data_IF_541984699436
#
_entry.id   IF_541984699436
#
_cell.length_a   1.000
_cell.length_b   1.000
_cell.length_c   1.000
_cell.angle_alpha   90.00
_cell.angle_beta   90.00
_cell.angle_gamma   90.00
#
_symmetry.space_group_name_H-M   'P 1'
#
loop_
_entity.id
_entity.type
_entity.pdbx_description
1 polymer ?
#
# COMPACT_ATOMS: atom_id res chain seq x y z
N UNK A 1 -14.28 -44.38 -7.52
CA UNK A 1 -13.82 -42.90 -5.89
C UNK A 1 -14.28 -41.92 -6.53
N UNK A 2 -15.38 -41.04 -6.40
CA UNK A 2 -16.31 -39.86 -7.14
C UNK A 2 -15.10 -38.65 -6.08
N UNK A 3 -14.28 -37.88 -5.96
CA UNK A 3 -14.35 -37.18 -5.09
C UNK A 3 -15.04 -35.95 -5.76
N UNK A 4 -16.59 -36.31 -5.28
CA UNK A 4 -17.03 -35.11 -5.58
C UNK A 4 -16.99 -34.03 -4.26
N UNK A 5 -15.65 -33.31 -4.29
CA UNK A 5 -15.41 -32.12 -2.97
C UNK A 5 -16.31 -31.26 -3.19
N UNK A 6 -16.93 -30.40 -2.19
CA UNK A 6 -17.81 -29.35 -2.91
C UNK A 6 -16.78 -28.18 -3.47
N UNK A 7 -16.45 -28.46 -4.24
CA UNK A 7 -15.77 -27.59 -5.24
C UNK A 7 -16.06 -25.75 -5.34
N UNK A 8 -17.42 -25.87 -4.56
CA UNK A 8 -18.19 -24.03 -4.35
C UNK A 8 -17.78 -23.74 -3.12
N UNK A 9 -17.54 -24.76 -2.10
CA UNK A 9 -17.74 -25.08 -1.12
C UNK A 9 -15.87 -23.90 -0.35
N UNK A 10 -15.17 -24.70 -1.11
CA UNK A 10 -13.53 -24.44 -1.03
C UNK A 10 -13.33 -22.93 -0.97
N UNK A 11 -13.46 -22.44 -2.02
CA UNK A 11 -13.30 -20.98 -2.73
C UNK A 11 -14.15 -19.83 -1.64
N UNK A 12 -15.28 -19.85 -0.93
CA UNK A 12 -16.00 -18.83 -0.72
C UNK A 12 -14.92 -19.30 1.07
N UNK A 13 -15.14 -20.18 1.75
CA UNK A 13 -14.11 -20.43 2.22
C UNK A 13 -12.62 -19.87 2.75
N UNK A 14 -12.08 -20.19 1.11
CA UNK A 14 -10.43 -18.79 0.99
C UNK A 14 -11.02 -17.53 1.35
N UNK A 15 -12.36 -17.30 0.40
CA UNK A 15 -12.00 -15.78 0.75
C UNK A 15 -12.71 -15.29 2.08
N UNK A 16 -13.44 -16.17 2.72
CA UNK A 16 -13.78 -15.85 4.34
C UNK A 16 -12.65 -15.90 5.23
N UNK A 17 -11.49 -17.34 4.85
CA UNK A 17 -10.84 -17.23 5.91
C UNK A 17 -9.14 -16.22 5.78
N UNK A 18 -9.41 -15.79 4.78
CA UNK A 18 -8.55 -14.20 3.87
C UNK A 18 -9.19 -13.05 4.91
N UNK A 19 -10.37 -13.01 5.05
CA UNK A 19 -10.89 -11.76 5.20
C UNK A 19 -11.25 -11.59 6.75
N UNK A 20 -11.47 -13.42 7.40
CA UNK A 20 -11.14 -13.57 8.92
C UNK A 20 -9.34 -13.02 9.27
N UNK A 21 -8.33 -13.39 8.32
CA UNK A 21 -7.36 -13.15 8.86
C UNK A 21 -6.93 -11.72 8.84
N UNK A 22 -7.35 -10.77 7.62
CA UNK A 22 -6.98 -9.49 6.86
C UNK A 22 -7.65 -8.70 8.31
N UNK A 23 -9.33 -8.93 8.64
CA UNK A 23 -9.71 -8.41 9.37
C UNK A 23 -9.14 -8.45 11.07
N UNK A 24 -9.05 -9.37 11.39
CA UNK A 24 -8.09 -9.63 12.71
C UNK A 24 -6.55 -9.43 12.56
N UNK A 25 -6.21 -9.07 11.75
CA UNK A 25 -4.91 -7.87 11.66
C UNK A 25 -4.69 -6.68 11.90
N UNK A 26 -5.99 -6.23 10.84
CA UNK A 26 -6.43 -4.89 10.70
C UNK A 26 -6.58 -4.84 12.31
N UNK A 27 -7.45 -5.62 12.68
CA UNK A 27 -8.15 -5.21 14.15
C UNK A 27 -6.79 -5.66 15.08
N UNK A 28 -5.72 -6.15 15.37
CA UNK A 28 -4.83 -6.32 16.40
C UNK A 28 -3.67 -5.92 15.89
N UNK A 29 -3.33 -5.64 15.08
CA UNK A 29 -1.66 -4.69 14.53
C UNK A 29 -1.91 -3.30 15.01
N UNK A 30 -0.21 -3.53 15.44
CA UNK A 30 0.27 -1.85 15.83
C UNK A 30 0.48 -0.73 15.47
N UNK A 31 0.33 -1.30 14.24
CA UNK A 31 0.02 -0.45 13.07
C UNK A 31 -0.89 0.86 13.29
N UNK A 32 -1.95 0.64 13.78
CA UNK A 32 -2.93 1.13 14.31
C UNK A 32 -2.53 2.37 15.24
N UNK A 33 -1.96 2.05 16.07
CA UNK A 33 -1.79 2.71 16.99
C UNK A 33 -0.25 3.51 16.82
N UNK A 34 0.45 3.16 15.73
CA UNK A 34 1.61 3.80 15.25
C UNK A 34 1.14 5.18 14.23
N UNK A 35 0.06 4.52 13.65
CA UNK A 35 -0.96 5.58 12.87
C UNK A 35 -0.90 6.51 13.75
N UNK A 36 -0.58 7.34 14.74
CA UNK A 36 -1.26 8.10 15.69
C UNK A 36 0.20 9.22 15.76
N UNK A 37 1.49 8.76 15.70
CA UNK A 37 2.69 8.89 15.70
C UNK A 37 3.17 10.24 14.88
N UNK A 38 4.00 10.64 14.63
CA UNK A 38 4.81 11.53 13.40
C UNK A 38 5.94 11.40 12.71
N UNK A 39 5.82 11.56 11.30
CA UNK A 39 7.11 11.38 10.24
C UNK A 39 6.94 9.96 9.94
N UNK A 40 8.46 8.87 9.59
CA UNK A 40 8.36 8.13 9.01
C UNK A 40 7.30 6.77 9.57
N UNK A 41 7.55 6.30 10.58
CA UNK A 41 6.32 5.38 11.26
C UNK A 41 4.96 5.91 11.10
N UNK A 42 4.43 7.03 10.57
CA UNK A 42 3.13 7.10 10.65
C UNK A 42 2.65 7.10 8.60
N UNK A 43 3.82 7.06 8.33
CA UNK A 43 3.66 6.83 6.64
C UNK A 43 3.95 5.27 6.23
N UNK A 44 5.21 4.59 7.25
CA UNK A 44 4.52 3.35 6.60
C UNK A 44 3.15 2.51 7.68
N UNK A 45 2.70 2.76 8.55
CA UNK A 45 1.31 2.70 9.08
C UNK A 45 0.17 2.66 7.93
N UNK A 46 0.03 3.78 6.88
CA UNK A 46 -0.39 4.43 6.56
C UNK A 46 -0.40 3.76 5.11
N UNK A 47 0.59 3.07 4.68
CA UNK A 47 0.92 2.03 3.43
C UNK A 47 0.43 1.24 4.19
N UNK A 48 0.49 0.42 4.99
CA UNK A 48 0.14 -0.69 5.62
C UNK A 48 -1.21 -1.27 5.63
N UNK A 49 -1.84 0.04 6.45
CA UNK A 49 -3.04 -0.28 6.24
C UNK A 49 -3.99 0.26 5.04
N UNK A 50 -3.62 0.54 4.28
CA UNK A 50 -3.79 0.98 3.23
C UNK A 50 -4.15 -0.49 2.12
N UNK A 51 -2.96 -1.15 2.34
CA UNK A 51 -2.59 -2.88 1.70
C UNK A 51 -3.74 -3.70 2.27
N UNK A 52 -3.37 -3.59 3.46
CA UNK A 52 -4.64 -4.43 4.33
C UNK A 52 -6.04 -3.77 3.53
N UNK A 53 -6.55 -2.84 3.61
CA UNK A 53 -8.23 -2.19 2.43
C UNK A 53 -8.27 -2.93 1.01
N UNK A 54 -7.14 -3.02 0.44
CA UNK A 54 -7.09 -3.62 -0.77
C UNK A 54 -7.35 -5.33 -0.38
N UNK A 55 -6.67 -5.96 0.78
CA UNK A 55 -6.73 -7.46 0.49
C UNK A 55 -8.66 -7.97 1.11
N UNK A 56 -8.79 -6.78 1.95
CA UNK A 56 -10.79 -7.08 2.04
C UNK A 56 -11.14 -7.01 1.27
N UNK A 57 -11.49 -5.92 0.31
CA UNK A 57 -11.30 -5.55 -1.30
C UNK A 57 -11.36 -7.29 -1.88
N UNK A 58 -10.27 -7.55 -2.00
CA UNK A 58 -9.93 -8.67 -2.58
C UNK A 58 -10.83 -10.20 -2.08
N UNK A 59 -10.46 -10.32 -0.64
CA UNK A 59 -11.60 -11.35 -0.24
C UNK A 59 -13.20 -11.41 -0.04
N UNK A 60 -13.59 -10.01 -0.44
CA UNK A 60 -14.92 -9.46 -0.53
C UNK A 60 -15.34 -10.15 -1.71
N UNK A 61 -14.60 -9.90 -2.57
CA UNK A 61 -14.85 -10.36 -4.09
C UNK A 61 -14.61 -12.11 -4.41
N UNK A 62 -14.25 -12.22 -3.49
CA UNK A 62 -14.02 -13.52 -3.70
C UNK A 62 -15.27 -14.46 -2.60
N UNK A 63 -15.49 -13.98 -1.80
CA UNK A 63 -16.50 -14.33 -0.84
C UNK A 63 -18.33 -13.97 -1.43
N UNK A 64 -18.42 -12.99 -2.22
CA UNK A 64 -19.46 -12.95 -3.24
C UNK A 64 -19.67 -13.38 -4.25
N UNK A 65 -18.77 -13.22 -5.51
CA UNK A 65 -18.82 -13.34 -6.55
C UNK A 65 -18.22 -14.78 -7.04
N UNK A 66 -18.05 -16.07 -5.87
CA UNK A 66 -16.82 -16.98 -6.16
C UNK A 66 -15.57 -16.91 -6.51
N UNK A 67 -14.25 -17.57 -7.21
CA UNK A 67 -13.48 -18.04 -7.97
C UNK A 67 -13.67 -17.30 -8.92
N UNK A 68 -12.97 -15.97 -9.15
CA UNK A 68 -13.19 -15.47 -10.57
C UNK A 68 -11.15 -16.01 -10.60
N UNK A 69 -11.65 -17.40 -11.79
CA UNK A 69 -10.47 -17.78 -12.17
C UNK A 69 -9.96 -17.28 -13.90
N UNK A 70 -10.91 -16.55 -14.18
CA UNK A 70 -10.16 -16.00 -15.16
C UNK A 70 -11.57 -14.64 -15.19
N UNK A 71 -11.13 -13.59 -16.11
CA UNK A 71 -11.78 -12.23 -16.93
C UNK A 71 -11.81 -11.01 -15.66
N UNK A 72 -12.65 -10.11 -16.15
CA UNK A 72 -12.37 -8.82 -15.54
C UNK A 72 -12.49 -8.77 -13.67
N UNK A 73 -13.29 -9.75 -13.43
CA UNK A 73 -13.00 -9.97 -12.12
C UNK A 73 -11.63 -10.48 -11.24
N UNK A 74 -11.51 -11.61 -12.20
CA UNK A 74 -10.20 -11.64 -12.13
C UNK A 74 -9.02 -11.11 -11.76
N UNK A 75 -9.07 -10.52 -12.76
CA UNK A 75 -8.06 -9.49 -13.10
C UNK A 75 -8.32 -8.15 -11.98
N UNK A 76 -9.33 -7.62 -11.69
CA UNK A 76 -9.40 -7.20 -10.40
C UNK A 76 -8.59 -7.45 -9.14
N UNK A 77 -9.11 -8.79 -8.65
CA UNK A 77 -8.52 -9.48 -7.43
C UNK A 77 -6.55 -9.28 -7.67
N UNK A 78 -6.33 -9.60 -8.67
CA UNK A 78 -5.28 -10.10 -8.91
C UNK A 78 -4.32 -8.58 -8.76
N UNK A 79 -4.96 -7.18 -8.95
CA UNK A 79 -4.33 -6.28 -9.68
C UNK A 79 -4.70 -5.50 -7.82
N UNK A 80 -5.70 -5.75 -7.27
CA UNK A 80 -5.54 -5.59 -5.38
C UNK A 80 -4.91 -5.93 -4.71
N UNK A 81 -4.42 -7.45 -4.57
CA UNK A 81 -3.37 -8.24 -4.21
C UNK A 81 -1.91 -7.59 -4.88
N UNK A 82 -1.68 -7.66 -5.92
CA UNK A 82 -0.27 -7.06 -6.61
C UNK A 82 0.08 -5.56 -6.03
N UNK A 83 -0.78 -5.01 -6.59
CA UNK A 83 -0.73 -3.65 -6.58
C UNK A 83 -1.05 -3.21 -5.35
N UNK A 84 -2.47 -3.12 -5.19
CA UNK A 84 -3.20 -2.82 -3.63
C UNK A 84 -2.01 -2.97 -2.68
N UNK A 85 -1.94 -4.60 -2.32
CA UNK A 85 -1.49 -4.66 -1.03
C UNK A 85 0.06 -4.86 -0.86
N UNK A 86 0.71 -6.08 -2.13
CA UNK A 86 2.38 -5.79 -2.12
C UNK A 86 3.14 -4.56 -2.19
N UNK A 87 2.36 -3.74 -3.47
CA UNK A 87 3.19 -2.75 -3.55
C UNK A 87 2.97 -1.79 -2.52
N UNK A 88 2.10 -1.63 -1.86
CA UNK A 88 1.72 -1.01 -0.75
C UNK A 88 2.82 -1.23 0.70
N UNK A 89 2.88 -2.93 0.92
CA UNK A 89 4.04 -3.33 1.56
C UNK A 89 5.26 -2.71 1.23
N UNK A 90 5.39 -2.63 -0.28
CA UNK A 90 7.28 -2.85 -0.39
C UNK A 90 7.14 -1.21 -0.53
N UNK A 91 6.11 -0.27 -0.47
CA UNK A 91 6.57 1.08 -0.05
C UNK A 91 6.52 1.37 1.02
N UNK A 92 5.56 0.71 2.00
CA UNK A 92 6.06 1.14 3.66
C UNK A 92 6.95 0.58 4.17
N UNK A 93 7.95 -0.26 3.58
CA UNK A 93 9.44 -0.45 4.27
C UNK A 93 10.32 -0.34 3.56
N UNK A 94 10.02 0.24 2.11
CA UNK A 94 11.17 1.26 1.09
C UNK A 94 12.01 1.75 1.85
N UNK A 95 11.48 2.57 2.74
CA UNK A 95 12.49 3.48 3.41
C UNK A 95 13.01 3.40 4.31
N UNK A 96 12.89 2.04 4.71
CA UNK A 96 13.92 1.33 6.30
C UNK A 96 15.16 0.41 5.41
N UNK A 97 14.52 -0.34 4.17
CA UNK A 97 15.43 -1.45 3.68
C UNK A 97 16.20 -0.39 2.75
N UNK A 98 15.97 0.51 2.15
CA UNK A 98 16.42 1.02 1.13
C UNK A 98 17.83 1.93 1.61
N UNK A 99 18.28 2.45 2.86
CA UNK A 99 18.94 2.75 3.23
C UNK A 99 19.70 1.73 4.10
N UNK A 100 19.49 0.84 4.60
CA UNK A 100 20.22 -0.62 5.02
C UNK A 100 20.94 -1.37 3.90
N UNK A 101 20.31 -0.91 2.35
CA UNK A 101 21.18 -1.71 1.94
C UNK A 101 21.72 -0.68 0.75
N UNK A 102 21.74 0.39 1.05
CA UNK A 102 22.78 1.38 0.55
C UNK A 102 23.81 2.07 1.42
N UNK A 103 23.87 1.99 2.72
CA UNK A 103 24.40 1.83 3.72
C UNK A 103 24.38 3.58 3.71
N UNK A 104 23.50 4.47 3.21
CA UNK A 104 22.97 5.77 3.38
C UNK A 104 21.55 6.17 4.39
N UNK A 105 21.86 7.08 5.02
CA UNK A 105 20.65 7.53 5.66
C UNK A 105 19.48 8.09 4.63
N UNK A 106 18.17 7.70 4.67
CA UNK A 106 17.22 8.77 3.48
C UNK A 106 16.32 9.73 4.95
N UNK A 107 16.47 10.21 4.73
CA UNK A 107 15.53 11.47 5.45
C UNK A 107 13.76 11.14 4.82
N UNK A 108 12.97 11.40 5.80
CA UNK A 108 11.82 11.07 5.66
C UNK A 108 11.40 12.47 4.95
N UNK A 109 10.44 12.59 3.99
CA UNK A 109 9.94 13.86 3.26
C UNK A 109 8.77 13.69 3.25
N UNK A 110 7.65 14.81 3.72
CA UNK A 110 6.26 13.99 3.00
C UNK A 110 5.92 13.98 1.76
N UNK A 111 6.92 14.74 0.98
CA UNK A 111 6.43 14.05 -0.54
C UNK A 111 6.35 12.34 -0.91
N UNK A 112 7.33 11.85 -0.20
CA UNK A 112 6.96 10.34 -0.40
C UNK A 112 5.77 10.07 -0.47
N UNK A 113 4.48 10.78 -0.01
CA UNK A 113 2.88 10.34 0.39
C UNK A 113 2.47 10.58 -1.54
N UNK A 114 3.24 11.55 -2.17
CA UNK A 114 2.64 11.73 -3.60
C UNK A 114 2.57 10.32 -4.27
N UNK A 115 3.55 10.02 -4.41
CA UNK A 115 3.71 8.43 -5.15
C UNK A 115 2.82 7.24 -4.57
N UNK A 116 2.72 7.40 -3.58
CA UNK A 116 1.65 6.36 -2.79
C UNK A 116 0.17 6.49 -2.95
N UNK A 117 0.07 7.68 -2.74
CA UNK A 117 -1.85 8.36 -3.11
C UNK A 117 -1.90 7.96 -4.47
N UNK A 118 -1.12 8.22 -5.36
CA UNK A 118 -1.17 7.84 -6.76
C UNK A 118 -0.99 6.96 -6.92
N UNK A 119 -0.44 5.69 -6.53
CA UNK A 119 -0.76 4.54 -6.63
C UNK A 119 -2.20 4.03 -6.41
N UNK A 120 -2.77 4.42 -5.35
CA UNK A 120 -3.87 4.37 -4.62
C UNK A 120 -5.22 4.85 -5.45
N UNK A 121 -5.04 5.82 -6.11
CA UNK A 121 -5.56 6.58 -7.07
C UNK A 121 -5.75 5.98 -8.22
N UNK A 122 -4.74 5.34 -8.89
CA UNK A 122 -4.37 4.50 -10.17
C UNK A 122 -5.01 3.29 -10.14
N UNK A 123 -4.95 2.38 -9.19
CA UNK A 123 -5.59 1.38 -8.31
C UNK A 123 -7.07 1.42 -8.52
N UNK A 124 -7.79 2.44 -7.64
CA UNK A 124 -9.28 3.01 -7.61
C UNK A 124 -9.79 3.16 -8.77
N UNK A 125 -8.79 3.91 -9.85
CA UNK A 125 -9.00 4.28 -10.56
C UNK A 125 -9.78 2.77 -12.09
N UNK A 126 -8.71 2.00 -12.28
CA UNK A 126 -8.57 0.96 -12.66
C UNK A 126 -9.84 -0.43 -12.02
N UNK A 127 -10.06 -0.53 -10.87
CA UNK A 127 -10.83 -1.31 -10.53
C UNK A 127 -12.39 -1.02 -10.36
N UNK A 128 -12.57 0.62 -10.35
CA UNK A 128 -14.34 0.73 -10.08
C UNK A 128 -14.30 1.42 -11.36
N UNK A 129 -13.34 1.75 -12.36
CA UNK A 129 -14.18 2.02 -13.63
C UNK A 129 -13.75 1.46 -14.67
N UNK A 130 -12.30 0.81 -14.64
CA UNK A 130 -11.76 -0.22 -15.80
C UNK A 130 -12.37 -1.87 -16.00
N UNK A 131 -12.09 -2.28 -14.61
CA UNK A 131 -12.98 -3.51 -14.80
C UNK A 131 -14.43 -3.73 -14.90
N UNK A 132 -14.77 -2.86 -14.28
CA UNK A 132 -16.23 -2.91 -13.67
C UNK A 132 -17.23 -2.13 -14.94
N UNK A 133 -16.59 -1.57 -15.85
CA UNK A 133 -17.00 -0.97 -17.10
C UNK A 133 -16.24 -1.36 -18.25
N UNK A 134 -15.57 -2.68 -18.27
CA UNK A 134 -15.19 -2.71 -19.65
C UNK A 134 -14.43 -1.52 -20.55
N UNK A 135 -14.06 -0.16 -20.23
CA UNK A 135 -13.24 0.57 -20.80
C UNK A 135 -11.92 0.48 -20.96
N UNK A 136 -11.72 0.03 -21.92
CA UNK A 136 -10.06 -0.59 -22.17
C UNK A 136 -9.36 1.08 -22.09
N UNK A 137 -9.15 1.70 -22.06
CA UNK A 137 -8.98 3.45 -22.13
C UNK A 137 -8.64 3.37 -20.88
N UNK A 138 -9.81 3.33 -20.16
CA UNK A 138 -9.36 3.33 -18.02
C UNK A 138 -8.45 2.48 -17.54
N UNK A 139 -8.60 1.61 -18.41
CA UNK A 139 -7.48 0.09 -18.30
C UNK A 139 -5.68 0.20 -18.33
N UNK A 140 -5.70 0.93 -19.34
CA UNK A 140 -4.46 1.41 -19.73
C UNK A 140 -4.05 2.88 -18.90
N UNK A 141 -4.90 3.52 -18.57
CA UNK A 141 -4.96 4.68 -18.12
C UNK A 141 -4.18 4.38 -16.90
N UNK A 142 -4.89 3.31 -15.95
CA UNK A 142 -4.53 3.41 -14.55
C UNK A 142 -3.08 2.23 -14.66
N UNK A 143 -3.04 1.60 -15.89
CA UNK A 143 -1.42 0.83 -15.75
C UNK A 143 -0.56 2.08 -16.04
N UNK A 144 -0.68 2.70 -16.98
CA UNK A 144 0.10 3.92 -16.83
C UNK A 144 0.53 4.96 -16.05
N UNK A 145 -0.46 5.12 -15.35
CA UNK A 145 -0.60 5.36 -13.90
C UNK A 145 0.12 4.49 -12.94
N UNK A 146 -0.08 3.67 -12.51
CA UNK A 146 0.22 3.01 -11.82
C UNK A 146 2.22 2.61 -11.85
N UNK A 147 2.69 2.35 -13.23
CA UNK A 147 4.01 2.40 -13.52
C UNK A 147 4.93 4.20 -13.16
N UNK A 148 3.81 5.20 -13.73
CA UNK A 148 4.14 6.47 -13.06
C UNK A 148 4.85 6.26 -11.38
N UNK A 149 3.41 5.73 -10.75
CA UNK A 149 3.57 6.08 -9.03
C UNK A 149 5.00 5.27 -8.79
N UNK A 150 5.14 4.07 -9.29
CA UNK A 150 6.55 3.47 -8.92
C UNK A 150 7.99 3.58 -9.16
N UNK A 151 7.60 4.39 -10.80
CA UNK A 151 8.71 5.61 -10.66
C UNK A 151 8.78 6.38 -10.15
N UNK A 152 7.81 7.35 -9.69
CA UNK A 152 7.86 8.50 -8.69
C UNK A 152 8.44 8.19 -7.45
N UNK A 153 7.87 7.01 -6.72
CA UNK A 153 8.74 6.57 -5.76
C UNK A 153 9.80 6.26 -6.03
N UNK A 154 10.60 5.80 -6.61
CA UNK A 154 12.14 5.24 -6.91
C UNK A 154 12.62 7.05 -6.74
N UNK A 155 12.57 7.63 -7.79
CA UNK A 155 12.95 8.85 -7.99
C UNK A 155 12.73 9.67 -6.38
N UNK A 156 12.04 9.96 -5.89
CA UNK A 156 11.73 10.49 -4.41
C UNK A 156 12.27 9.91 -3.42
N UNK A 157 12.83 9.05 -3.51
CA UNK A 157 13.55 8.01 -2.67
C UNK A 157 14.96 8.04 -2.76
N UNK A 158 15.28 8.11 -4.43
CA UNK A 158 16.94 8.20 -4.77
C UNK A 158 17.06 9.38 -4.60
N UNK A 159 16.07 10.84 -5.01
CA UNK A 159 16.48 11.98 -4.53
C UNK A 159 16.49 12.60 -3.08
N UNK A 160 15.64 12.13 -2.03
CA UNK A 160 15.83 12.35 -0.48
C UNK A 160 17.54 11.68 -0.14
N UNK A 161 17.70 11.03 -0.77
CA UNK A 161 19.07 10.09 -0.31
C UNK A 161 19.79 10.90 -0.71
N UNK A 162 19.88 11.42 -1.91
CA UNK A 162 21.03 12.16 -2.33
C UNK A 162 21.23 13.75 -1.38
N UNK A 163 20.16 14.46 -1.38
CA UNK A 163 20.18 15.72 -0.60
C UNK A 163 20.57 15.76 0.74
N UNK A 164 20.80 14.90 1.33
CA UNK A 164 21.26 14.71 2.58
C UNK A 164 20.09 15.47 3.33
N UNK A 165 20.48 15.23 5.07
CA UNK A 165 19.59 15.48 6.31
C UNK A 165 18.97 17.13 5.44
N UNK A 166 18.24 16.91 6.07
CA UNK A 166 17.17 18.20 5.86
C UNK A 166 17.84 19.15 7.42
N UNK A 167 17.85 20.18 7.18
CA UNK A 167 18.71 21.25 7.79
C UNK A 167 17.98 21.33 8.89
N UNK A 168 17.85 21.07 10.47
CA UNK A 168 16.94 21.52 11.62
C UNK A 168 17.29 22.79 11.62
N UNK A 169 15.68 23.39 11.60
CA UNK A 169 15.37 24.67 11.62
C UNK A 169 15.92 24.84 13.35
N UNK A 170 17.52 25.63 13.22
CA UNK A 170 17.33 25.76 14.66
C UNK A 170 16.47 26.53 15.53
N UNK A 171 16.18 25.37 16.28
CA UNK A 171 15.24 26.21 17.83
C UNK A 171 16.09 27.24 18.17
N UNK A 172 15.67 28.30 18.37
CA UNK A 172 16.49 29.57 19.01
C UNK A 172 16.97 28.81 20.50
N UNK A 173 17.75 28.72 20.64
CA UNK A 173 18.75 28.59 22.02
C UNK A 173 17.56 29.35 22.63
N UNK A 174 16.79 28.96 23.32
CA UNK A 174 16.40 29.36 25.04
C UNK A 174 17.72 29.94 25.79
N UNK A 175 17.59 31.26 26.15
CA UNK A 175 18.55 32.31 26.10
C UNK A 175 18.24 31.97 27.60
N UNK A 176 20.10 31.34 28.00
CA UNK A 176 20.92 31.37 29.05
C UNK A 176 20.54 32.41 30.17
N UNK A 177 18.98 32.30 31.07
CA UNK A 177 19.21 33.18 32.19
C UNK A 177 20.12 33.04 33.36
N UNK A 178 21.31 33.91 33.05
CA UNK A 178 21.82 33.92 33.62
C UNK A 178 21.32 34.11 34.86
N UNK A 179 21.40 33.53 36.14
CA UNK A 179 21.34 33.31 37.61
C UNK A 179 22.25 34.06 38.58
N UNK A 180 22.29 35.23 38.48
CA UNK A 180 22.97 36.15 39.77
C UNK A 180 22.04 35.56 41.30
#
# INVERSE_FOLDING_TARGET
MRLDCPLPAGRRLFGLALLWVVSWFFLHDVARRILRSTGLPRFMAACLLSGYAWLVVAGGIWLIGGAATSGPVYDTVIHAVLLGFTLSMIMAHAPVILPAVLRRPLPYRPIMYLPVALLHASILLRVLFGDARGLSDLLQLGGSLNIAALLLFIVTAVASAVRGPVPATKLASPARKDRQ
#
